data_IF_169952191168
#
_entry.id   IF_169952191168
#
_cell.length_a   1.000
_cell.length_b   1.000
_cell.length_c   1.000
_cell.angle_alpha   90.00
_cell.angle_beta   90.00
_cell.angle_gamma   90.00
#
_symmetry.space_group_name_H-M   'P 1'
#
loop_
_entity.id
_entity.type
_entity.pdbx_description
1 polymer ?
#
# COMPACT_ATOMS: atom_id res chain seq x y z
N UNK A 1 3.49 -43.51 -6.98
CA UNK A 1 2.58 -42.30 -5.83
C UNK A 1 2.98 -40.97 -6.21
N UNK A 2 2.80 -40.07 -6.66
CA UNK A 2 2.97 -38.71 -6.27
C UNK A 2 3.66 -38.13 -5.22
N UNK A 3 4.73 -38.24 -4.97
CA UNK A 3 4.86 -37.13 -3.32
C UNK A 3 4.17 -35.55 -3.03
N UNK A 4 3.88 -35.44 -1.98
CA UNK A 4 3.16 -34.29 -2.06
C UNK A 4 3.82 -33.31 -1.63
N UNK A 5 4.35 -32.02 -2.28
CA UNK A 5 4.96 -30.99 -2.01
C UNK A 5 4.49 -30.96 -0.13
N UNK A 6 6.19 -30.45 0.27
CA UNK A 6 6.12 -29.66 1.96
C UNK A 6 5.39 -28.77 1.59
N UNK A 7 5.43 -27.61 2.76
CA UNK A 7 4.79 -26.40 2.60
C UNK A 7 5.92 -25.33 2.50
N UNK A 8 7.68 -26.02 2.66
CA UNK A 8 9.01 -25.64 2.33
C UNK A 8 8.85 -25.44 0.90
N UNK A 9 8.60 -26.89 0.23
CA UNK A 9 8.77 -26.89 -1.19
C UNK A 9 8.05 -25.95 -2.38
N UNK A 10 6.95 -25.79 -1.58
CA UNK A 10 5.81 -24.87 -1.99
C UNK A 10 6.43 -23.56 -1.85
N UNK A 11 6.91 -22.55 -0.83
CA UNK A 11 7.15 -21.66 -0.54
C UNK A 11 8.48 -21.27 -1.70
N UNK A 12 9.50 -22.21 -1.86
CA UNK A 12 10.68 -21.91 -2.38
C UNK A 12 10.29 -21.91 -4.01
N UNK A 13 8.91 -22.48 -4.21
CA UNK A 13 8.59 -22.25 -5.98
C UNK A 13 7.50 -20.69 -5.95
N UNK A 14 7.55 -19.73 -5.38
CA UNK A 14 7.40 -19.10 -5.21
C UNK A 14 8.25 -17.47 -5.84
N UNK A 15 9.52 -17.87 -5.80
CA UNK A 15 10.13 -17.38 -6.39
C UNK A 15 10.31 -16.64 -7.88
N UNK A 16 10.18 -15.73 -8.11
CA UNK A 16 10.35 -15.61 -9.92
C UNK A 16 8.75 -15.40 -10.31
N UNK A 17 7.76 -15.87 -9.29
CA UNK A 17 6.14 -15.54 -10.20
C UNK A 17 6.00 -14.30 -9.74
N UNK A 18 5.66 -14.30 -11.16
CA UNK A 18 5.10 -12.70 -12.01
C UNK A 18 3.49 -13.03 -11.24
N UNK A 19 3.42 -11.87 -10.52
CA UNK A 19 1.93 -11.47 -10.07
C UNK A 19 1.52 -10.15 -10.64
N UNK A 20 0.15 -10.38 -11.29
CA UNK A 20 -0.56 -8.40 -11.21
C UNK A 20 -1.23 -8.77 -9.56
N UNK A 21 -1.10 -7.28 -9.41
CA UNK A 21 -1.91 -7.01 -8.17
C UNK A 21 -2.82 -5.75 -8.62
N UNK A 22 -4.33 -5.58 -8.36
CA UNK A 22 -4.70 -4.21 -9.00
C UNK A 22 -5.96 -4.19 -7.82
N UNK A 23 -6.15 -3.05 -7.01
CA UNK A 23 -6.42 -2.77 -6.01
C UNK A 23 -5.74 -1.40 -5.67
N UNK A 24 -6.80 -0.45 -4.07
CA UNK A 24 -6.40 0.72 -3.78
C UNK A 24 -5.13 0.61 -2.96
N UNK A 25 -3.57 1.42 -3.25
CA UNK A 25 -2.57 1.64 -2.43
C UNK A 25 -3.07 2.97 -1.51
N UNK A 26 -2.16 2.60 -0.36
CA UNK A 26 -2.34 4.28 0.73
C UNK A 26 -0.74 4.13 1.10
N UNK A 27 -0.74 5.00 1.76
CA UNK A 27 0.32 5.33 2.72
C UNK A 27 -0.19 5.16 4.27
N UNK A 28 0.31 3.97 4.86
CA UNK A 28 -0.01 3.92 6.51
C UNK A 28 0.97 4.44 7.03
N UNK A 29 0.85 5.45 8.28
CA UNK A 29 1.52 6.49 8.61
C UNK A 29 1.33 6.26 10.15
N UNK A 30 2.16 5.79 10.85
CA UNK A 30 1.97 5.39 12.09
C UNK A 30 2.85 6.46 13.49
N UNK A 31 2.27 7.27 14.26
CA UNK A 31 2.51 7.75 14.58
C UNK A 31 2.89 7.22 16.36
N UNK A 32 3.91 7.50 16.92
CA UNK A 32 3.71 6.52 18.47
C UNK A 32 4.08 7.83 19.14
N UNK A 33 3.23 8.10 20.49
CA UNK A 33 3.80 8.73 21.19
C UNK A 33 3.52 8.72 22.78
N UNK A 34 3.09 10.03 23.29
CA UNK A 34 2.73 10.15 25.02
C UNK A 34 1.70 10.93 24.70
N UNK A 35 1.19 10.53 25.85
CA UNK A 35 -0.29 11.55 26.26
C UNK A 35 -0.12 11.66 28.00
N UNK A 36 0.49 12.87 28.17
CA UNK A 36 1.10 12.99 30.01
C UNK A 36 0.41 14.48 30.33
N UNK A 37 -0.17 15.16 29.40
CA UNK A 37 -0.79 16.14 29.90
C UNK A 37 -2.24 16.52 29.38
N UNK A 38 -3.12 17.40 30.01
CA UNK A 38 -4.02 18.23 29.14
C UNK A 38 -3.26 19.51 28.35
N UNK A 39 -4.34 19.70 27.35
CA UNK A 39 -3.86 20.86 26.71
C UNK A 39 -4.32 22.11 27.52
N UNK A 40 -4.16 23.85 27.72
CA UNK A 40 -4.45 24.40 28.45
C UNK A 40 -5.25 25.04 27.65
N UNK A 41 -5.65 24.90 26.60
CA UNK A 41 -6.09 25.41 25.28
C UNK A 41 -7.91 24.82 24.96
N UNK A 42 -8.06 23.56 25.90
CA UNK A 42 -9.50 22.80 25.77
C UNK A 42 -9.25 21.90 26.41
N UNK A 43 -10.03 20.68 27.02
CA UNK A 43 -9.93 20.16 27.91
C UNK A 43 -9.46 18.66 27.51
N UNK A 44 -8.67 18.58 26.15
CA UNK A 44 -7.88 17.41 25.01
C UNK A 44 -6.66 17.32 25.93
N UNK A 45 -6.36 15.77 25.83
CA UNK A 45 -5.08 15.16 25.70
C UNK A 45 -4.18 16.31 24.68
N UNK A 46 -2.71 16.28 25.11
CA UNK A 46 -1.79 16.66 24.39
C UNK A 46 -1.12 15.46 23.93
N UNK A 47 -0.85 14.74 22.72
CA UNK A 47 0.21 14.08 22.21
C UNK A 47 1.00 14.44 21.68
N UNK A 48 2.29 13.50 22.30
CA UNK A 48 4.07 13.77 22.41
C UNK A 48 4.39 13.20 21.67
N UNK A 49 4.60 13.43 19.94
CA UNK A 49 4.95 12.65 18.89
C UNK A 49 6.47 12.21 19.60
N UNK A 50 7.02 10.83 19.69
CA UNK A 50 8.15 10.05 19.64
C UNK A 50 8.59 9.49 18.74
N UNK A 51 7.91 9.25 17.74
CA UNK A 51 8.47 8.22 16.25
C UNK A 51 7.26 7.86 15.57
N UNK A 52 7.82 8.42 14.07
CA UNK A 52 6.61 8.56 12.88
C UNK A 52 7.26 7.12 12.17
N UNK A 53 6.52 6.14 11.56
CA UNK A 53 7.08 5.44 10.28
C UNK A 53 5.86 4.90 9.61
N UNK A 54 6.18 5.07 8.24
CA UNK A 54 5.59 4.89 7.08
C UNK A 54 5.60 3.35 6.25
N UNK A 55 4.95 3.19 5.82
CA UNK A 55 4.52 2.06 4.87
C UNK A 55 3.29 1.60 3.80
N UNK A 56 3.75 1.28 2.79
CA UNK A 56 2.81 0.13 1.87
C UNK A 56 1.44 0.18 2.40
N UNK A 57 0.37 0.96 2.43
CA UNK A 57 -1.07 -0.17 2.84
C UNK A 57 -1.72 -0.82 2.21
N UNK A 58 -2.93 -1.41 2.49
CA UNK A 58 -3.84 -2.13 1.41
C UNK A 58 -2.71 -2.99 0.37
N UNK A 59 -3.08 -2.78 -0.94
CA UNK A 59 -2.72 -3.52 -2.06
C UNK A 59 -1.24 -3.06 -2.24
N UNK A 60 -0.44 -2.06 -1.39
CA UNK A 60 0.96 -1.97 -1.08
C UNK A 60 1.30 -2.86 -0.64
N UNK A 61 0.81 -3.47 0.84
CA UNK A 61 1.25 -4.35 1.68
C UNK A 61 0.90 -5.85 0.98
N UNK A 62 0.09 -5.63 0.28
CA UNK A 62 0.01 -7.05 -0.65
C UNK A 62 1.59 -7.29 -1.32
N UNK A 63 1.88 -6.39 -2.35
CA UNK A 63 2.97 -6.38 -2.91
C UNK A 63 4.39 -6.52 -2.32
N UNK A 64 4.25 -5.65 -0.56
CA UNK A 64 5.26 -5.87 -0.22
C UNK A 64 5.88 -7.87 0.49
N UNK A 65 4.41 -8.10 0.82
CA UNK A 65 4.45 -9.43 1.04
C UNK A 65 4.85 -10.19 0.16
N UNK A 66 4.35 -10.25 -1.27
CA UNK A 66 4.73 -11.16 -2.33
C UNK A 66 6.20 -10.73 -2.47
N UNK A 67 6.87 -9.80 -2.76
CA UNK A 67 7.91 -8.97 -3.34
C UNK A 67 9.20 -10.33 -1.86
N UNK A 68 8.27 -10.02 -0.66
CA UNK A 68 9.25 -10.94 0.70
C UNK A 68 9.31 -12.28 0.58
N UNK A 69 8.43 -12.65 -0.16
CA UNK A 69 8.33 -14.70 -0.98
C UNK A 69 9.02 -14.36 -2.09
N UNK A 70 10.03 -13.26 -2.74
CA UNK A 70 10.73 -13.65 -4.52
C UNK A 70 9.52 -13.31 -5.05
N UNK A 71 8.85 -12.66 -4.95
CA UNK A 71 7.24 -12.61 -6.50
C UNK A 71 7.82 -11.29 -7.17
N UNK A 72 7.78 -11.43 -8.53
CA UNK A 72 8.09 -9.75 -9.23
C UNK A 72 6.21 -9.53 -9.46
N UNK A 73 6.38 -8.53 -8.93
CA UNK A 73 4.79 -7.62 -8.50
C UNK A 73 4.37 -6.83 -9.50
N UNK A 74 3.40 -6.35 -10.17
CA UNK A 74 3.11 -5.21 -10.98
C UNK A 74 2.15 -5.18 -10.36
N UNK A 75 2.06 -4.02 -9.23
CA UNK A 75 0.66 -3.21 -8.91
C UNK A 75 0.43 -2.14 -9.72
N UNK A 76 -1.35 -2.39 -10.24
CA UNK A 76 -1.78 -1.48 -10.54
C UNK A 76 -2.76 -0.77 -9.52
N UNK A 77 -2.77 0.44 -9.51
CA UNK A 77 -3.69 1.21 -8.51
C UNK A 77 -3.28 2.70 -8.68
N UNK A 78 -4.31 3.73 -8.46
CA UNK A 78 -4.46 4.84 -8.56
C UNK A 78 -3.63 5.76 -7.56
N UNK A 79 -2.91 6.96 -7.72
CA UNK A 79 -1.89 7.54 -6.77
C UNK A 79 -2.94 9.34 -7.17
N UNK A 80 -2.22 10.21 -6.47
CA UNK A 80 -2.90 11.50 -6.44
C UNK A 80 -1.79 11.94 -7.26
N UNK A 81 -1.44 13.26 -8.01
CA UNK A 81 -0.41 14.21 -8.37
C UNK A 81 0.17 14.99 -7.09
N UNK A 82 0.63 14.50 -5.88
CA UNK A 82 1.11 15.24 -4.38
C UNK A 82 2.07 14.42 -4.45
N UNK A 83 2.78 15.03 -2.35
CA UNK A 83 3.80 13.83 -1.84
C UNK A 83 3.80 12.80 -1.85
N UNK A 84 2.38 12.38 -1.27
CA UNK A 84 2.12 10.97 -1.08
C UNK A 84 2.17 10.10 -2.26
N UNK A 85 1.98 10.63 -3.37
CA UNK A 85 1.63 9.61 -4.57
C UNK A 85 3.44 9.21 -5.02
N UNK A 86 4.21 10.34 -4.42
CA UNK A 86 5.55 10.14 -4.90
C UNK A 86 5.97 9.23 -3.71
N UNK A 87 6.12 9.20 -2.67
CA UNK A 87 6.35 8.41 -1.02
C UNK A 87 5.89 7.17 -1.68
N UNK A 88 4.54 6.62 -2.23
CA UNK A 88 4.22 5.72 -2.58
C UNK A 88 5.23 5.12 -3.70
N UNK A 89 5.22 5.26 -4.97
CA UNK A 89 6.31 5.11 -5.88
C UNK A 89 7.65 4.87 -5.31
N UNK A 90 8.25 5.90 -4.63
CA UNK A 90 9.86 5.98 -3.93
C UNK A 90 9.42 4.25 -2.96
N UNK A 91 8.53 4.04 -2.16
CA UNK A 91 8.39 2.87 -1.68
C UNK A 91 8.09 1.78 -2.14
N UNK A 92 7.44 1.11 -3.18
CA UNK A 92 7.37 0.33 -4.39
C UNK A 92 8.29 0.21 -5.24
N UNK A 93 9.34 1.22 -5.59
CA UNK A 93 10.97 1.00 -6.14
C UNK A 93 11.93 0.50 -4.56
N UNK A 94 11.93 1.15 -3.43
CA UNK A 94 12.45 0.29 -2.42
C UNK A 94 12.62 -1.14 -2.15
N UNK A 95 11.54 -1.94 -2.29
CA UNK A 95 10.79 -3.37 -2.22
C UNK A 95 11.16 -3.62 -3.71
N UNK A 96 11.93 -3.12 -4.72
CA UNK A 96 12.60 -3.77 -5.63
C UNK A 96 11.44 -3.75 -7.13
N UNK A 97 10.52 -3.39 -6.33
CA UNK A 97 8.84 -3.78 -7.58
C UNK A 97 9.08 -2.54 -8.52
N UNK A 98 8.70 -2.59 -9.51
CA UNK A 98 7.89 -1.16 -10.74
C UNK A 98 7.19 -0.59 -10.01
N UNK A 99 7.07 0.65 -10.54
CA UNK A 99 6.21 1.74 -10.31
C UNK A 99 5.23 2.39 -11.47
N UNK A 100 5.45 1.24 -12.81
CA UNK A 100 4.56 1.90 -14.06
C UNK A 100 3.69 1.39 -13.99
N UNK A 101 2.60 0.80 -13.08
CA UNK A 101 1.62 0.46 -12.89
C UNK A 101 0.86 1.40 -11.91
N UNK A 102 1.53 2.65 -11.51
CA UNK A 102 0.83 3.31 -10.58
C UNK A 102 0.67 4.17 -11.91
N UNK A 103 -0.80 5.14 -11.69
CA UNK A 103 -1.51 5.34 -12.22
C UNK A 103 -1.81 7.27 -11.69
N UNK A 104 -1.27 8.35 -12.34
CA UNK A 104 -1.34 9.53 -11.15
C UNK A 104 -2.56 10.00 -11.75
N UNK A 105 -3.45 10.58 -11.19
CA UNK A 105 -4.83 11.28 -11.51
C UNK A 105 -4.98 12.61 -10.67
N UNK A 106 -4.75 13.23 -11.83
CA UNK A 106 -4.74 14.95 -11.34
C UNK A 106 -5.93 15.46 -10.67
N UNK A 107 -5.84 15.87 -9.31
CA UNK A 107 -6.88 16.51 -8.36
C UNK A 107 -7.24 15.61 -7.35
N UNK A 108 -7.22 13.95 -7.51
CA UNK A 108 -6.98 13.34 -6.70
C UNK A 108 -6.22 13.18 -5.46
N UNK A 109 -6.49 13.11 -4.40
CA UNK A 109 -5.57 12.53 -3.08
C UNK A 109 -5.44 11.65 -3.06
N UNK A 110 -4.03 11.20 -2.79
CA UNK A 110 -3.58 9.77 -2.38
C UNK A 110 -3.90 9.69 -1.24
N UNK A 111 -4.22 8.09 -1.27
CA UNK A 111 -5.08 8.15 0.27
C UNK A 111 -3.63 7.90 1.59
N UNK A 112 -3.95 8.62 2.83
CA UNK A 112 -3.05 8.25 4.13
C UNK A 112 -4.06 7.69 4.84
N UNK A 113 -3.56 6.67 5.74
CA UNK A 113 -3.98 6.28 7.21
C UNK A 113 -2.94 6.75 7.80
N UNK A 114 -3.53 7.81 8.82
CA UNK A 114 -2.09 8.09 10.50
C UNK A 114 -2.93 7.40 11.46
N UNK A 115 -2.42 6.73 11.97
CA UNK A 115 -2.72 6.12 13.10
C UNK A 115 -1.87 6.75 14.35
N UNK A 116 -2.42 7.66 15.61
CA UNK A 116 -1.77 7.60 16.83
C UNK A 116 -2.27 6.83 17.57
N UNK A 117 -0.77 6.60 18.09
CA UNK A 117 -0.52 5.48 19.28
C UNK A 117 0.10 5.66 20.93
N UNK A 118 -0.64 5.83 21.54
CA UNK A 118 0.15 6.19 22.63
C UNK A 118 -0.06 4.54 23.87
N UNK A 119 1.40 4.59 24.93
CA UNK A 119 1.28 3.36 25.44
C UNK A 119 0.18 1.65 24.83
N UNK A 120 0.73 1.53 23.66
CA UNK A 120 0.78 0.55 22.75
C UNK A 120 -0.80 0.92 22.31
N UNK A 121 -1.55 1.78 22.42
CA UNK A 121 -2.67 1.84 22.41
C UNK A 121 -3.18 2.61 21.32
N UNK A 122 -3.89 2.21 20.02
CA UNK A 122 -3.72 3.42 19.29
C UNK A 122 -5.71 4.39 19.44
N UNK A 123 -4.69 5.89 19.78
CA UNK A 123 -6.01 6.69 20.18
C UNK A 123 -6.89 7.04 19.36
N UNK A 124 -6.59 7.57 17.87
CA UNK A 124 -7.19 8.42 16.86
C UNK A 124 -6.51 7.55 15.55
N UNK A 125 -7.68 7.47 14.25
CA UNK A 125 -6.76 7.11 13.17
C UNK A 125 -7.11 8.58 12.36
N UNK A 126 -6.67 9.21 11.83
CA UNK A 126 -6.91 10.48 10.55
C UNK A 126 -6.81 9.40 9.21
N UNK A 127 -7.97 9.80 8.22
CA UNK A 127 -7.70 9.38 6.99
C UNK A 127 -7.86 10.84 6.21
N UNK A 128 -7.24 11.03 5.07
CA UNK A 128 -7.21 11.59 4.01
C UNK A 128 -6.91 11.00 2.44
N UNK A 129 -8.21 10.75 1.96
CA UNK A 129 -8.18 10.41 1.17
C UNK A 129 -9.58 11.39 0.14
N UNK A 130 -9.11 10.98 -1.45
CA UNK A 130 -10.46 11.07 -2.31
C UNK A 130 -11.73 9.85 -2.81
N UNK A 131 -12.28 9.89 -2.17
CA UNK A 131 -13.57 8.53 -1.79
C UNK A 131 -14.45 8.62 -3.13
N UNK A 132 -14.70 9.29 -4.22
CA UNK A 132 -15.01 9.11 -5.37
C UNK A 132 -14.13 8.27 -6.46
N UNK A 133 -14.89 7.50 -7.29
CA UNK A 133 -14.74 7.01 -7.73
C UNK A 133 -14.24 7.30 -8.83
N UNK A 134 -12.85 6.73 -9.45
CA UNK A 134 -12.11 7.16 -10.74
C UNK A 134 -12.91 7.00 -12.10
N UNK A 135 -12.24 8.07 -12.55
CA UNK A 135 -13.17 7.98 -14.37
C UNK A 135 -12.93 7.31 -15.00
N UNK A 136 -14.30 6.75 -15.62
CA UNK A 136 -14.60 5.88 -16.85
C UNK A 136 -13.07 5.31 -17.91
N UNK A 137 -12.24 6.71 -18.42
CA UNK A 137 -11.28 6.77 -18.95
C UNK A 137 -10.24 6.22 -18.37
N UNK A 138 -9.59 6.63 -16.88
CA UNK A 138 -9.19 6.12 -16.22
C UNK A 138 -9.28 4.72 -16.12
N UNK A 139 -10.42 3.98 -15.83
CA UNK A 139 -10.58 2.53 -15.48
C UNK A 139 -9.93 1.89 -16.71
N UNK A 140 -10.52 2.28 -17.92
CA UNK A 140 -9.91 1.70 -19.01
C UNK A 140 -8.80 1.72 -19.60
N UNK A 141 -7.96 2.89 -19.06
CA UNK A 141 -6.54 2.67 -18.95
C UNK A 141 -5.86 1.53 -17.85
N UNK A 142 -6.40 1.75 -16.85
CA UNK A 142 -5.97 0.75 -16.31
C UNK A 142 -6.41 -0.86 -16.49
N UNK A 143 -7.46 -0.85 -16.91
CA UNK A 143 -8.24 -2.25 -17.45
C UNK A 143 -6.92 -2.67 -18.44
N UNK A 144 -6.78 -1.94 -20.05
CA UNK A 144 -5.89 -1.96 -20.43
C UNK A 144 -4.27 -2.08 -20.36
N UNK A 145 -3.49 -1.75 -18.98
CA UNK A 145 -2.52 -2.19 -18.75
C UNK A 145 -2.96 -3.51 -18.00
N UNK A 146 -3.53 -3.77 -16.92
CA UNK A 146 -3.60 -5.48 -16.38
C UNK A 146 -3.73 -6.19 -17.11
N UNK A 147 -4.73 -6.59 -19.07
CA UNK A 147 -4.68 -6.87 -19.34
C UNK A 147 -3.66 -7.28 -20.05
N UNK A 148 -2.88 -6.22 -20.73
CA UNK A 148 -1.13 -7.10 -20.88
C UNK A 148 -0.38 -7.32 -20.29
N UNK A 149 0.12 -7.06 -18.73
CA UNK A 149 0.75 -7.76 -17.43
C UNK A 149 0.12 -9.32 -17.47
N UNK A 150 -1.12 -9.46 -17.42
CA UNK A 150 -1.69 -10.83 -16.80
C UNK A 150 -1.19 -11.92 -18.06
N UNK A 151 -0.82 -11.41 -19.41
CA UNK A 151 -0.36 -12.63 -20.31
C UNK A 151 0.90 -13.07 -20.06
N UNK A 152 1.68 -12.48 -19.22
CA UNK A 152 2.91 -13.24 -18.56
C UNK A 152 3.10 -13.62 -17.27
N UNK A 153 2.10 -13.34 -16.85
CA UNK A 153 1.73 -13.46 -15.28
C UNK A 153 1.10 -14.75 -14.83
N UNK A 154 1.33 -15.54 -13.86
CA UNK A 154 1.06 -16.69 -12.86
C UNK A 154 -0.45 -16.44 -12.39
N UNK A 155 -0.49 -15.01 -11.83
CA UNK A 155 -1.25 -14.87 -11.02
C UNK A 155 -1.79 -13.38 -11.47
N UNK A 156 -3.33 -13.10 -11.32
CA UNK A 156 -3.62 -11.83 -10.91
C UNK A 156 -4.84 -12.00 -9.65
N UNK A 157 -4.17 -10.72 -8.70
CA UNK A 157 -5.31 -10.66 -7.38
C UNK A 157 -5.63 -9.50 -7.49
N UNK A 158 -7.18 -9.31 -7.00
CA UNK A 158 -8.08 -8.27 -6.33
C UNK A 158 -8.10 -7.95 -5.52
N UNK A 159 -7.78 -6.62 -4.96
CA UNK A 159 -7.49 -6.46 -3.32
C UNK A 159 -8.02 -5.49 -3.19
#
# INVERSE_FOLDING_TARGET
MARKASTADIVDRLGGVKVVVVGDVMLDRFVDGTVDRISPEAPIPVFSVTHEMVMLGASGNVLRNLAVLGGEVFLSATVGDDAAGSEIRDLVTEEGQTADGLRVVPGRRTAIKTRYIAGGQQMMRADRETVEDVADNIADTIADAVAREVQDAGVLLLS
#
